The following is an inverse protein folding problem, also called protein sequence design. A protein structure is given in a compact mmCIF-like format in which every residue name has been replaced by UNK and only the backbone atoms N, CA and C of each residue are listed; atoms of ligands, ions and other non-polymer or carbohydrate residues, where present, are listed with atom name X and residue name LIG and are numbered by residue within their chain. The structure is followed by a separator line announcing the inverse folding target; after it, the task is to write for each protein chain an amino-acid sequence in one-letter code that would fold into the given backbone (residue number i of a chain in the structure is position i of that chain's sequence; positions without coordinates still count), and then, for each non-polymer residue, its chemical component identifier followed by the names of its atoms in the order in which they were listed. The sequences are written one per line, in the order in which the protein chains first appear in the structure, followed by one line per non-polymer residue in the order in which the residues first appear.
data_IF_363651542254
#
_entry.id   IF_363651542254
#
_cell.length_a   1.000
_cell.length_b   1.000
_cell.length_c   1.000
_cell.angle_alpha   90.00
_cell.angle_beta   90.00
_cell.angle_gamma   90.00
#
_symmetry.space_group_name_H-M   'P 1'
#
loop_
_entity.id
_entity.type
_entity.pdbx_description
1 polymer ?
#
# COMPACT_ATOMS: atom_id res chain seq x y z
N UNK A 1 9.47 -10.07 5.22
CA UNK A 1 9.27 -10.44 6.64
C UNK A 1 8.18 -11.19 6.97
N UNK A 2 7.50 -11.60 7.80
CA UNK A 2 6.69 -12.53 8.47
C UNK A 2 5.14 -12.08 7.92
N UNK A 3 4.66 -10.57 8.30
CA UNK A 3 3.81 -9.78 8.21
C UNK A 3 3.52 -9.61 6.67
N UNK A 4 5.00 -9.72 5.64
CA UNK A 4 4.18 -9.92 4.49
C UNK A 4 3.98 -11.15 3.89
N UNK A 5 4.29 -11.80 4.68
CA UNK A 5 3.57 -13.63 4.34
C UNK A 5 2.40 -13.63 4.71
N UNK A 6 1.91 -13.09 5.65
CA UNK A 6 0.28 -13.12 5.86
C UNK A 6 -0.75 -12.53 4.53
N UNK A 7 -0.18 -12.00 3.77
CA UNK A 7 -0.93 -11.13 2.92
C UNK A 7 -0.43 -11.50 1.60
N UNK A 8 -1.63 -11.97 0.64
CA UNK A 8 -0.90 -12.43 -0.58
C UNK A 8 -1.28 -11.14 -1.41
N UNK A 9 -0.26 -10.29 -1.98
CA UNK A 9 -0.44 -8.66 -2.33
C UNK A 9 0.47 -8.79 -3.78
N UNK A 10 0.49 -7.62 -4.32
CA UNK A 10 1.22 -7.10 -5.01
C UNK A 10 1.48 -5.39 -4.78
N UNK A 11 2.87 -5.13 -5.02
CA UNK A 11 2.99 -3.87 -5.03
C UNK A 11 3.48 -2.96 -6.19
N UNK A 12 2.59 -2.15 -6.26
CA UNK A 12 2.94 -1.26 -7.49
C UNK A 12 3.21 0.13 -7.43
N UNK A 13 4.23 0.74 -7.77
CA UNK A 13 4.96 1.94 -7.24
C UNK A 13 4.64 2.96 -9.02
N UNK A 14 3.75 4.28 -8.74
CA UNK A 14 3.60 5.00 -9.63
C UNK A 14 4.24 6.73 -9.85
N UNK A 15 4.92 7.06 -10.66
CA UNK A 15 5.37 8.66 -10.48
C UNK A 15 4.48 8.80 -10.91
N UNK A 16 3.56 10.05 -10.07
CA UNK A 16 3.08 11.04 -11.30
C UNK A 16 3.66 11.98 -11.80
N UNK A 17 3.37 12.00 -13.31
CA UNK A 17 4.31 12.99 -14.03
C UNK A 17 4.08 14.66 -13.59
N UNK A 18 2.62 14.71 -13.71
CA UNK A 18 2.69 16.02 -12.57
C UNK A 18 3.43 16.78 -11.71
N UNK A 19 3.98 15.29 -10.84
CA UNK A 19 4.61 15.88 -9.84
C UNK A 19 5.86 15.56 -10.05
N UNK A 20 6.50 15.54 -10.80
CA UNK A 20 7.51 16.18 -11.33
C UNK A 20 8.57 17.65 -10.67
N UNK A 21 7.31 18.21 -10.34
CA UNK A 21 7.51 19.83 -10.28
C UNK A 21 7.45 20.25 -8.86
N UNK A 22 6.73 18.79 -8.25
CA UNK A 22 6.26 19.23 -7.00
C UNK A 22 6.89 18.01 -6.16
N UNK A 23 6.77 17.01 -6.90
CA UNK A 23 7.34 15.82 -6.17
C UNK A 23 6.38 14.68 -5.84
N UNK A 24 6.09 13.62 -6.35
CA UNK A 24 5.13 12.95 -5.46
C UNK A 24 5.40 11.12 -6.22
N UNK A 25 4.97 10.49 -4.96
CA UNK A 25 4.65 8.64 -5.80
C UNK A 25 3.80 8.17 -5.23
N UNK A 26 3.10 7.35 -5.94
CA UNK A 26 2.21 6.58 -5.30
C UNK A 26 2.35 5.27 -5.15
N UNK A 27 2.45 4.41 -4.46
CA UNK A 27 2.19 3.29 -3.69
C UNK A 27 0.37 2.57 -3.91
N UNK A 28 0.78 1.56 -4.88
CA UNK A 28 -0.82 0.36 -4.91
C UNK A 28 -0.18 -0.69 -3.93
N UNK A 29 -1.01 -1.19 -3.26
CA UNK A 29 -1.32 -2.57 -3.32
C UNK A 29 -2.64 -3.35 -3.37
N UNK A 30 -2.08 -4.21 -4.24
CA UNK A 30 -3.40 -4.43 -4.78
C UNK A 30 -3.15 -6.42 -4.21
N UNK A 31 -4.67 -6.86 -3.60
CA UNK A 31 -4.82 -8.12 -2.99
C UNK A 31 -4.70 -8.81 -4.24
N UNK A 32 -4.06 -10.23 -3.87
CA UNK A 32 -4.43 -11.03 -4.80
C UNK A 32 -4.41 -12.62 -4.40
N UNK A 33 -4.87 -13.49 -5.26
CA UNK A 33 -5.27 -15.22 -4.14
C UNK A 33 -6.00 -14.77 -3.59
N UNK A 34 -5.60 -15.60 -2.24
CA UNK A 34 -6.96 -15.41 -1.46
C UNK A 34 -7.21 -14.22 -0.88
N UNK A 35 -6.22 -12.80 -1.30
CA UNK A 35 -7.06 -11.78 -0.48
C UNK A 35 -7.24 -10.56 -1.89
N UNK A 36 -7.38 -11.20 -3.24
CA UNK A 36 -8.02 -10.59 -4.20
C UNK A 36 -8.92 -10.11 -4.02
N UNK A 37 -9.14 -8.64 -4.51
CA UNK A 37 -10.52 -7.64 -4.33
C UNK A 37 -9.31 -6.29 -3.19
N UNK A 38 -8.87 -7.03 -2.23
CA UNK A 38 -8.41 -5.93 -1.76
C UNK A 38 -7.77 -4.80 -2.06
N UNK A 39 -7.63 -3.32 -1.57
CA UNK A 39 -7.16 -2.66 -2.73
C UNK A 39 -6.38 -1.23 -1.13
N UNK A 40 -5.31 -0.79 -0.88
CA UNK A 40 -4.72 0.12 -0.66
C UNK A 40 -4.20 0.59 -1.10
N UNK A 41 -3.45 2.06 -1.08
CA UNK A 41 -2.59 2.83 -1.80
C UNK A 41 -2.51 4.45 -0.61
N UNK A 42 -0.92 4.85 -0.83
CA UNK A 42 0.02 5.77 -0.03
C UNK A 42 0.26 6.78 -1.38
N UNK A 43 0.61 7.97 -0.88
CA UNK A 43 1.44 9.03 -1.71
C UNK A 43 2.41 9.91 -0.58
N UNK A 44 3.27 10.13 -0.97
CA UNK A 44 4.55 10.22 -0.62
C UNK A 44 4.95 11.13 -1.23
N UNK A 45 6.24 12.13 -0.62
CA UNK A 45 7.14 12.77 -1.60
C UNK A 45 8.54 11.68 -2.36
N UNK A 46 8.40 10.91 -1.33
CA UNK A 46 9.59 9.92 -1.42
C UNK A 46 8.72 8.47 -1.77
N UNK A 47 9.53 7.48 -2.55
CA UNK A 47 8.68 6.13 -2.52
C UNK A 47 8.39 5.69 -1.04
N UNK A 48 9.89 5.93 -0.65
CA UNK A 48 10.00 5.35 1.07
C UNK A 48 8.02 6.24 1.76
N UNK A 49 8.44 6.91 1.83
CA UNK A 49 7.01 7.84 2.40
C UNK A 49 5.86 6.86 1.55
N UNK A 50 5.79 6.83 0.63
CA UNK A 50 4.18 6.45 -0.45
C UNK A 50 3.95 5.09 -0.20
N UNK A 51 4.94 4.01 0.25
CA UNK A 51 5.05 3.29 0.37
C UNK A 51 4.45 2.31 2.17
N UNK A 52 5.15 3.52 2.74
CA UNK A 52 4.92 3.55 4.22
C UNK A 52 3.18 3.71 4.27
N UNK A 53 2.90 4.87 3.60
CA UNK A 53 1.36 5.48 3.76
C UNK A 53 0.54 3.97 3.35
N UNK A 54 0.99 3.25 1.97
CA UNK A 54 -0.20 2.46 1.18
C UNK A 54 -0.23 1.16 2.40
N UNK A 55 1.09 0.94 3.10
CA UNK A 55 0.98 -0.58 4.04
C UNK A 55 0.16 0.13 5.75
N UNK A 56 0.34 1.63 6.06
CA UNK A 56 -0.47 1.86 7.37
C UNK A 56 -1.82 1.84 6.07
N UNK A 57 -2.56 2.55 5.44
CA UNK A 57 -3.59 2.18 4.75
C UNK A 57 -3.97 0.48 4.80
N UNK A 58 -3.51 -0.17 4.55
CA UNK A 58 -3.69 -1.33 4.27
C UNK A 58 -4.12 -1.92 5.49
N UNK A 59 -2.91 -1.83 6.58
CA UNK A 59 -3.25 -2.10 7.88
C UNK A 59 -4.58 -1.49 8.58
N UNK A 60 -5.03 -0.44 8.05
CA UNK A 60 -6.47 0.43 8.80
C UNK A 60 -7.08 -0.25 8.16
N UNK A 61 -7.40 -0.72 7.14
CA UNK A 61 -8.71 -1.51 6.08
C UNK A 61 -8.29 -2.69 6.52
N UNK A 62 -7.51 -3.39 6.64
CA UNK A 62 -7.76 -5.10 6.64
C UNK A 62 -7.33 -5.43 7.69
N UNK A 63 -6.75 -5.06 8.93
CA UNK A 63 -5.57 -5.46 10.16
C UNK A 63 -6.50 -5.10 11.26
N UNK A 64 -6.94 -3.96 11.16
CA UNK A 64 -7.93 -4.02 12.12
C UNK A 64 -9.15 -4.86 12.84
N UNK A 65 -9.67 -5.63 11.89
CA UNK A 65 -10.46 -6.53 12.29
C UNK A 65 -10.00 -7.57 12.97
N UNK A 66 -8.49 -7.78 13.12
CA UNK A 66 -7.89 -8.72 13.74
C UNK A 66 -7.65 -8.14 15.23
N UNK A 67 -7.61 -7.25 15.11
CA UNK A 67 -7.49 -6.77 16.30
C UNK A 67 -8.42 -6.95 17.69
N UNK A 68 -10.02 -6.85 16.91
CA UNK A 68 -11.09 -6.97 17.48
C UNK A 68 -11.31 -8.39 17.69
N UNK A 69 -10.98 -9.35 17.01
CA UNK A 69 -11.25 -10.68 16.95
C UNK A 69 -10.57 -11.54 17.83
#
# INVERSE_FOLDING_TARGET
MDNDKKWDRKEVVTVDPGSLLSGGVDVHLYGKGKDYGKHAHGWGRTEEEARENAYKHWRENYEWINLWS
#
